data_IF_110907163714
#
_entry.id   IF_110907163714
#
_cell.length_a   1.000
_cell.length_b   1.000
_cell.length_c   1.000
_cell.angle_alpha   90.00
_cell.angle_beta   90.00
_cell.angle_gamma   90.00
#
_symmetry.space_group_name_H-M   'P 1'
#
loop_
_entity.id
_entity.type
_entity.pdbx_description
1 polymer ?
#
# COMPACT_ATOMS: atom_id res chain seq x y z
N UNK A 1 4.66 14.33 -14.22
CA UNK A 1 5.87 13.86 -15.01
C UNK A 1 5.39 13.18 -15.91
N UNK A 2 5.31 11.91 -16.65
CA UNK A 2 5.27 10.90 -17.50
C UNK A 2 3.73 10.82 -17.38
N UNK A 3 2.95 10.35 -16.35
CA UNK A 3 1.58 10.55 -16.74
C UNK A 3 0.71 11.71 -16.97
N UNK A 4 1.38 13.17 -16.72
CA UNK A 4 0.74 14.32 -17.09
C UNK A 4 1.34 14.28 -18.54
N UNK A 5 2.33 14.16 -19.20
CA UNK A 5 2.55 13.75 -20.58
C UNK A 5 1.37 12.72 -21.49
N UNK A 6 1.11 11.81 -20.84
CA UNK A 6 0.26 10.80 -21.31
C UNK A 6 -1.17 11.12 -21.27
N UNK A 7 -1.56 11.68 -20.58
CA UNK A 7 -2.98 12.87 -20.08
C UNK A 7 -2.60 13.52 -21.46
N UNK A 8 -1.93 14.49 -21.73
CA UNK A 8 -1.97 15.66 -22.79
C UNK A 8 -1.94 14.72 -23.36
N UNK A 9 -1.00 13.93 -24.33
CA UNK A 9 -1.06 12.92 -25.36
C UNK A 9 -2.52 12.81 -25.64
N UNK A 10 -3.00 11.85 -24.88
CA UNK A 10 -4.54 11.09 -25.06
C UNK A 10 -5.77 12.69 -25.18
N UNK A 11 -5.09 13.26 -24.54
CA UNK A 11 -6.57 14.84 -24.95
C UNK A 11 -6.34 15.36 -26.22
N UNK A 12 -4.92 15.40 -26.41
CA UNK A 12 -4.43 16.12 -27.86
C UNK A 12 -5.22 14.85 -29.31
N UNK A 13 -5.16 13.71 -28.96
CA UNK A 13 -5.87 12.24 -29.74
C UNK A 13 -7.29 12.67 -29.76
N UNK A 14 -7.74 13.23 -28.57
CA UNK A 14 -9.18 13.52 -28.85
C UNK A 14 -10.08 14.28 -29.36
N UNK A 15 -9.54 15.45 -29.39
CA UNK A 15 -9.07 16.71 -30.08
C UNK A 15 -9.96 17.50 -29.35
N UNK A 16 -9.25 17.31 -27.68
CA UNK A 16 -9.76 18.25 -26.65
C UNK A 16 -8.83 19.58 -27.04
N UNK A 17 -9.53 20.67 -26.54
CA UNK A 17 -8.81 22.09 -26.73
C UNK A 17 -7.83 22.17 -25.51
N UNK A 18 -7.01 23.43 -25.56
CA UNK A 18 -5.83 23.73 -24.98
C UNK A 18 -6.92 23.51 -23.45
N UNK A 19 -7.85 24.52 -23.04
CA UNK A 19 -8.23 24.76 -21.71
C UNK A 19 -8.57 23.53 -21.24
N UNK A 20 -9.58 22.74 -21.90
CA UNK A 20 -10.00 21.40 -21.66
C UNK A 20 -9.08 20.58 -21.05
N UNK A 21 -7.73 20.52 -21.59
CA UNK A 21 -6.15 19.60 -21.92
C UNK A 21 -5.96 20.45 -20.17
N UNK A 22 -6.20 21.36 -19.71
CA UNK A 22 -5.64 22.34 -18.62
C UNK A 22 -6.25 21.58 -17.65
N UNK A 23 -7.52 21.58 -17.10
CA UNK A 23 -8.84 21.10 -16.59
C UNK A 23 -8.30 19.45 -16.31
N UNK A 24 -8.30 19.00 -16.96
CA UNK A 24 -7.81 17.13 -17.11
C UNK A 24 -6.36 17.47 -16.26
N UNK A 25 -5.52 18.08 -16.69
CA UNK A 25 -4.11 18.04 -15.77
C UNK A 25 -4.38 18.88 -14.46
N UNK A 26 -5.26 19.52 -14.04
CA UNK A 26 -5.71 20.04 -12.78
C UNK A 26 -6.26 19.37 -11.95
N UNK A 27 -6.95 18.46 -12.94
CA UNK A 27 -8.05 17.31 -12.25
C UNK A 27 -7.01 16.10 -11.34
N UNK A 28 -6.23 15.84 -12.42
CA UNK A 28 -5.27 15.20 -12.38
C UNK A 28 -4.22 15.61 -10.63
N UNK A 29 -3.66 16.24 -11.06
CA UNK A 29 -2.82 16.69 -9.42
C UNK A 29 -3.72 17.17 -8.08
N UNK A 30 -5.04 17.17 -8.38
CA UNK A 30 -6.14 17.66 -7.49
C UNK A 30 -6.28 16.03 -6.80
N UNK A 31 -6.21 15.23 -7.70
CA UNK A 31 -6.61 13.51 -7.41
C UNK A 31 -4.71 13.40 -6.58
N UNK A 32 -3.70 13.42 -7.13
CA UNK A 32 -2.47 13.42 -6.55
C UNK A 32 -2.68 14.02 -4.88
N UNK A 33 -2.98 15.17 -5.23
CA UNK A 33 -3.14 15.86 -3.69
C UNK A 33 -3.98 15.42 -2.44
N UNK A 34 -5.09 14.83 -3.01
CA UNK A 34 -5.76 14.00 -2.10
C UNK A 34 -5.41 12.64 -1.47
N UNK A 35 -4.47 12.00 -2.89
CA UNK A 35 -3.79 10.74 -2.19
C UNK A 35 -2.61 11.20 -1.27
N UNK A 36 -1.89 11.87 -1.05
CA UNK A 36 -0.88 12.85 -0.16
C UNK A 36 -1.63 13.16 0.76
N UNK A 37 -2.71 13.27 0.72
CA UNK A 37 -3.64 14.13 2.09
C UNK A 37 -4.02 12.89 2.78
N UNK A 38 -4.73 11.73 2.08
CA UNK A 38 -5.28 10.09 2.38
C UNK A 38 -3.72 9.76 3.16
N UNK A 39 -2.47 9.76 2.54
CA UNK A 39 -1.60 8.98 3.18
C UNK A 39 -1.11 9.86 4.68
N UNK A 40 -1.22 11.24 4.33
CA UNK A 40 -0.63 12.32 5.51
C UNK A 40 -1.60 12.09 6.72
N UNK A 41 -3.03 11.47 6.88
CA UNK A 41 -3.90 11.24 7.58
C UNK A 41 -3.70 9.92 8.64
N UNK A 42 -3.06 8.71 7.39
CA UNK A 42 -2.18 7.94 8.44
C UNK A 42 -1.06 8.01 9.24
N UNK A 43 -0.29 8.88 8.46
CA UNK A 43 0.71 9.40 8.99
C UNK A 43 0.88 10.34 10.47
N UNK A 44 -0.41 11.25 10.42
CA UNK A 44 -0.45 12.38 11.35
C UNK A 44 -1.08 11.11 12.35
N UNK A 45 -1.54 10.35 12.50
CA UNK A 45 -2.63 9.43 13.34
C UNK A 45 -1.69 8.56 14.32
N UNK A 46 -0.67 7.90 13.39
CA UNK A 46 0.34 7.07 13.60
C UNK A 46 1.19 7.75 14.56
N UNK A 47 1.64 9.21 14.18
CA UNK A 47 2.66 10.30 15.14
C UNK A 47 2.32 10.20 16.47
N UNK A 48 0.43 10.26 16.53
CA UNK A 48 0.76 10.08 18.11
C UNK A 48 0.64 8.96 18.90
N UNK A 49 0.72 7.98 18.36
CA UNK A 49 1.26 6.50 18.64
C UNK A 49 2.64 6.28 18.79
N UNK A 50 4.03 7.29 18.77
CA UNK A 50 4.83 7.74 18.76
C UNK A 50 5.71 6.22 17.43
N UNK A 51 4.77 6.33 16.25
CA UNK A 51 5.30 5.72 14.98
C UNK A 51 5.87 6.64 14.03
N UNK A 52 6.88 6.56 13.98
CA UNK A 52 7.78 7.65 12.91
C UNK A 52 7.21 7.21 11.39
N UNK A 53 6.96 7.92 10.93
CA UNK A 53 6.59 7.55 9.16
C UNK A 53 8.13 8.13 8.61
N UNK A 54 8.98 7.15 8.03
CA UNK A 54 9.83 7.01 7.46
C UNK A 54 9.68 8.22 6.14
N UNK A 55 8.90 8.11 5.19
CA UNK A 55 8.79 8.61 3.69
C UNK A 55 7.34 8.64 3.70
N UNK A 56 6.68 9.58 2.65
CA UNK A 56 5.71 9.42 1.97
C UNK A 56 5.53 9.41 0.27
N UNK A 57 5.93 7.57 -0.56
CA UNK A 57 5.75 7.88 -1.92
C UNK A 57 4.66 7.89 -2.44
N UNK A 58 4.89 8.60 -3.83
CA UNK A 58 3.78 9.00 -4.59
C UNK A 58 3.69 8.10 -5.86
N UNK A 59 3.50 6.94 -5.85
CA UNK A 59 3.72 5.63 -6.74
C UNK A 59 2.42 6.54 -8.23
N UNK A 60 2.53 6.20 -9.39
CA UNK A 60 1.17 6.76 -10.37
C UNK A 60 -0.06 5.62 -9.74
N UNK A 61 -0.04 4.80 -9.70
CA UNK A 61 -0.94 3.92 -8.53
C UNK A 61 -1.46 4.39 -7.49
N UNK A 62 -1.02 5.21 -6.62
CA UNK A 62 -1.29 5.51 -5.54
C UNK A 62 -0.37 5.88 -4.81
N UNK A 63 -0.52 6.30 -3.08
CA UNK A 63 0.27 6.47 -2.57
C UNK A 63 1.09 5.29 -1.43
N UNK A 64 2.05 5.69 -0.44
CA UNK A 64 2.22 4.48 0.54
C UNK A 64 3.37 5.27 1.12
N UNK A 65 2.64 5.59 2.50
CA UNK A 65 3.57 6.40 3.52
C UNK A 65 4.23 4.67 4.14
N UNK A 66 5.76 4.81 3.76
CA UNK A 66 6.48 3.75 4.96
C UNK A 66 6.42 4.36 6.66
N UNK A 67 5.43 3.66 7.16
CA UNK A 67 5.70 3.74 9.13
C UNK A 67 7.17 2.67 8.86
N UNK A 68 7.89 3.41 10.27
CA UNK A 68 9.02 2.48 10.70
C UNK A 68 8.18 1.21 11.41
N UNK A 69 7.35 1.12 11.53
CA UNK A 69 6.77 0.04 12.73
C UNK A 69 5.32 0.18 12.42
N UNK A 70 4.22 -0.90 12.07
CA UNK A 70 2.84 -1.13 11.90
C UNK A 70 2.77 -1.25 13.36
N UNK A 71 1.57 -0.35 13.89
CA UNK A 71 1.37 -0.66 14.99
C UNK A 71 0.47 -2.19 15.53
N UNK A 72 1.02 -2.31 16.88
CA UNK A 72 0.96 -3.68 16.98
C UNK A 72 -0.43 -3.78 18.32
N UNK A 73 -1.06 -2.96 18.71
CA UNK A 73 -2.15 -2.72 19.65
C UNK A 73 -3.33 -2.52 18.52
N UNK A 74 -4.61 -3.22 18.38
CA UNK A 74 -6.04 -3.09 17.88
C UNK A 74 -6.17 -1.89 17.34
N UNK A 75 -6.51 -1.00 18.76
CA UNK A 75 -6.79 0.10 19.11
C UNK A 75 -6.19 1.32 17.91
N UNK A 76 -4.71 1.23 18.03
CA UNK A 76 -3.85 2.01 17.47
C UNK A 76 -4.16 1.72 15.58
N UNK A 77 -4.05 0.56 15.33
CA UNK A 77 -3.96 0.25 14.41
C UNK A 77 -5.09 0.56 13.59
N UNK A 78 -6.75 0.24 13.96
CA UNK A 78 -8.21 0.96 13.88
C UNK A 78 -7.88 2.80 13.34
N UNK A 79 -7.49 2.88 14.39
CA UNK A 79 -7.44 4.78 14.36
C UNK A 79 -6.44 5.03 13.01
N UNK A 80 -5.58 4.20 13.19
CA UNK A 80 -4.44 4.60 11.82
C UNK A 80 -5.37 4.45 10.68
N UNK A 81 -5.77 3.12 10.05
CA UNK A 81 -5.97 2.57 9.46
C UNK A 81 -7.18 3.28 8.48
N UNK A 82 -8.33 3.95 9.70
CA UNK A 82 -9.28 4.78 9.72
C UNK A 82 -9.05 6.19 8.91
N UNK A 83 -7.90 6.62 9.68
CA UNK A 83 -7.65 7.71 9.32
C UNK A 83 -7.18 8.29 8.12
N UNK A 84 -6.74 7.51 6.81
CA UNK A 84 -6.96 8.06 5.16
C UNK A 84 -8.32 8.06 4.86
N UNK A 85 -8.97 6.67 5.08
CA UNK A 85 -10.29 7.10 4.54
C UNK A 85 -11.14 8.04 4.96
N UNK A 86 -11.33 8.36 6.13
CA UNK A 86 -12.09 10.06 6.83
C UNK A 86 -11.27 10.89 6.11
N UNK A 87 -9.96 11.31 5.41
CA UNK A 87 -9.60 12.33 5.17
C UNK A 87 -10.40 12.63 3.72
N UNK A 88 -10.73 11.32 2.98
CA UNK A 88 -10.94 11.55 1.68
C UNK A 88 -12.69 11.59 1.96
N UNK A 89 -13.34 11.27 2.97
CA UNK A 89 -14.75 11.61 3.35
C UNK A 89 -15.43 13.17 3.98
N UNK A 90 -13.98 13.87 4.91
CA UNK A 90 -13.99 15.13 4.61
C UNK A 90 -13.83 16.07 3.53
N UNK A 91 -12.98 15.48 3.04
CA UNK A 91 -12.82 16.42 1.48
C UNK A 91 -13.81 16.56 0.62
N UNK A 92 -14.68 15.11 0.63
CA UNK A 92 -15.79 14.73 -0.02
C UNK A 92 -17.41 15.86 0.59
N UNK A 93 -17.08 15.92 2.13
CA UNK A 93 -17.92 17.19 2.87
C UNK A 93 -18.05 18.10 2.50
N UNK A 94 -16.47 18.44 2.51
CA UNK A 94 -15.89 20.13 2.21
C UNK A 94 -16.25 20.78 0.99
N UNK A 95 -16.09 19.67 -0.26
CA UNK A 95 -16.59 19.90 -1.24
C UNK A 95 -17.97 19.88 -1.61
N UNK A 96 -18.84 19.37 -1.19
CA UNK A 96 -20.62 19.41 -1.27
C UNK A 96 -20.93 20.51 -0.85
N UNK A 97 -20.52 21.21 -0.13
CA UNK A 97 -20.48 22.98 0.93
C UNK A 97 -20.81 23.79 -0.71
N UNK A 98 -19.83 23.40 -1.51
CA UNK A 98 -19.88 24.48 -2.79
C UNK A 98 -20.43 23.88 -3.90
N UNK A 99 -21.11 22.66 -4.15
CA UNK A 99 -21.69 22.55 -5.11
C UNK A 99 -23.01 22.15 -5.27
N UNK A 100 -23.87 22.28 -6.08
CA UNK A 100 -25.02 21.99 -6.10
C UNK A 100 -25.29 20.91 -6.85
N UNK A 101 -25.70 19.60 -6.42
CA UNK A 101 -25.92 18.20 -6.46
C UNK A 101 -27.18 18.03 -7.67
N UNK A 102 -26.80 17.78 -8.95
CA UNK A 102 -27.57 17.45 -9.72
C UNK A 102 -29.12 16.87 -9.10
N UNK A 103 -29.93 17.63 -9.32
CA UNK A 103 -31.55 16.26 -9.11
C UNK A 103 -31.55 15.22 -9.27
N UNK A 104 -31.46 15.06 -10.89
CA UNK A 104 -31.59 14.10 -11.68
C UNK A 104 -30.55 13.48 -12.41
N UNK A 105 -30.59 12.18 -12.10
CA UNK A 105 -29.71 10.71 -12.88
C UNK A 105 -29.30 11.08 -14.18
N UNK A 106 -29.81 11.32 -14.77
CA UNK A 106 -29.42 11.62 -16.40
C UNK A 106 -28.20 13.56 -16.32
N UNK A 107 -28.69 13.79 -15.47
CA UNK A 107 -28.27 15.25 -15.55
C UNK A 107 -26.73 14.73 -15.12
N UNK A 108 -27.00 14.18 -13.41
CA UNK A 108 -25.46 13.75 -13.28
C UNK A 108 -24.43 13.05 -13.93
N UNK A 109 -25.51 11.91 -14.76
CA UNK A 109 -24.50 11.17 -15.86
C UNK A 109 -24.09 11.88 -17.01
N UNK A 110 -25.02 13.22 -17.03
CA UNK A 110 -24.74 13.88 -18.82
C UNK A 110 -22.94 14.62 -18.39
N UNK A 111 -23.12 15.47 -16.86
CA UNK A 111 -22.13 15.74 -15.93
C UNK A 111 -20.76 15.17 -16.60
N UNK A 112 -20.87 14.28 -15.91
CA UNK A 112 -19.87 13.20 -15.70
C UNK A 112 -19.10 12.45 -16.78
N UNK A 113 -19.86 12.55 -17.86
CA UNK A 113 -19.79 12.01 -19.32
C UNK A 113 -18.96 12.86 -20.27
N UNK A 114 -18.64 14.40 -19.98
CA UNK A 114 -18.64 15.47 -20.67
C UNK A 114 -17.36 15.76 -20.21
N UNK A 115 -16.13 15.10 -19.68
CA UNK A 115 -15.17 15.33 -19.17
C UNK A 115 -14.99 16.25 -18.03
N UNK A 116 -13.42 16.45 -17.45
CA UNK A 116 -13.59 17.49 -16.76
C UNK A 116 -13.66 19.17 -17.63
N UNK A 117 -14.15 20.11 -16.62
CA UNK A 117 -14.22 21.37 -17.41
C UNK A 117 -14.56 22.27 -15.80
N UNK A 118 -14.50 23.29 -15.68
CA UNK A 118 -14.88 24.56 -14.80
C UNK A 118 -16.12 23.95 -13.75
N UNK A 119 -16.91 24.06 -14.99
CA UNK A 119 -18.45 23.52 -14.36
C UNK A 119 -19.06 21.94 -13.35
N UNK A 120 -18.31 21.16 -13.67
CA UNK A 120 -18.34 20.09 -12.97
C UNK A 120 -17.14 19.64 -12.45
N UNK A 121 -15.70 20.45 -12.00
CA UNK A 121 -14.27 19.86 -11.68
C UNK A 121 -14.73 19.59 -9.96
N UNK A 122 -15.80 20.26 -9.25
CA UNK A 122 -15.86 19.91 -7.68
C UNK A 122 -16.77 18.70 -7.68
N UNK A 123 -17.50 18.29 -8.64
CA UNK A 123 -18.73 17.40 -8.86
C UNK A 123 -17.97 16.28 -9.07
N UNK A 124 -17.03 16.07 -9.99
CA UNK A 124 -15.86 14.94 -10.26
C UNK A 124 -14.98 14.86 -9.03
N UNK A 125 -14.60 15.88 -8.40
CA UNK A 125 -13.53 15.86 -7.66
C UNK A 125 -14.12 15.22 -5.94
N UNK A 126 -15.62 15.50 -6.04
CA UNK A 126 -16.33 15.05 -4.63
C UNK A 126 -16.95 13.25 -4.85
N UNK A 127 -16.85 12.99 -6.38
CA UNK A 127 -17.36 11.82 -6.64
C UNK A 127 -15.86 10.65 -5.76
N UNK A 128 -14.53 11.17 -6.80
CA UNK A 128 -13.74 10.65 -6.61
C UNK A 128 -13.22 10.25 -5.37
N UNK A 129 -13.30 11.35 -4.05
CA UNK A 129 -13.38 11.47 -3.11
C UNK A 129 -13.73 10.17 -2.24
N UNK A 130 -15.30 10.61 -2.98
CA UNK A 130 -16.48 9.20 -2.34
C UNK A 130 -16.23 8.06 -2.47
N UNK A 131 -15.39 7.47 -3.83
CA UNK A 131 -15.05 6.23 -4.61
C UNK A 131 -13.91 5.50 -3.38
N UNK A 132 -12.51 6.73 -3.81
CA UNK A 132 -11.34 6.57 -2.91
C UNK A 132 -11.98 6.22 -1.51
N UNK A 133 -12.56 6.66 -0.66
CA UNK A 133 -12.81 6.45 0.63
C UNK A 133 -13.29 4.90 0.95
N UNK A 134 -14.35 4.90 0.02
CA UNK A 134 -15.42 3.11 -0.07
C UNK A 134 -14.20 2.50 -0.64
N UNK A 135 -13.65 2.33 -1.54
CA UNK A 135 -12.81 1.29 -2.07
C UNK A 135 -11.92 1.60 -1.31
N UNK A 136 -10.81 2.20 -0.20
CA UNK A 136 -9.93 2.07 1.09
C UNK A 136 -10.85 1.47 1.82
N UNK A 137 -12.24 1.57 2.41
CA UNK A 137 -12.78 0.72 3.43
C UNK A 137 -13.29 -0.62 3.16
N UNK A 138 -13.54 -1.17 1.74
CA UNK A 138 -13.60 -2.26 1.24
C UNK A 138 -12.59 -3.48 2.36
N UNK A 139 -13.54 -4.30 3.23
CA UNK A 139 -12.60 -5.20 4.21
C UNK A 139 -11.97 -6.38 3.64
N UNK A 140 -10.60 -6.01 3.00
CA UNK A 140 -9.63 -6.26 2.21
C UNK A 140 -8.51 -6.10 1.80
N UNK A 141 -7.45 -6.81 2.27
CA UNK A 141 -6.36 -6.73 1.80
C UNK A 141 -5.74 -6.53 0.62
N UNK A 142 -4.56 -4.56 -0.01
CA UNK A 142 -4.34 -4.56 0.32
C UNK A 142 -4.93 -3.06 1.38
N UNK A 143 -6.48 -3.03 0.57
CA UNK A 143 -6.42 -1.73 1.33
C UNK A 143 -6.60 -1.56 2.87
N UNK A 144 -6.87 -0.44 3.29
CA UNK A 144 -7.34 0.14 5.04
C UNK A 144 -8.57 -0.80 5.45
N UNK A 145 -9.45 -1.24 4.82
CA UNK A 145 -10.61 -2.05 5.33
C UNK A 145 -9.89 -3.37 5.43
N UNK A 146 -8.94 -3.47 4.97
CA UNK A 146 -8.45 -4.71 4.96
C UNK A 146 -7.74 -4.58 6.82
N UNK A 147 -7.30 -4.14 6.82
CA UNK A 147 -6.20 -3.26 8.28
C UNK A 147 -7.62 -3.16 9.55
N UNK A 148 -8.64 -2.18 9.22
CA UNK A 148 -9.61 -2.11 10.23
C UNK A 148 -10.18 -3.23 10.42
N UNK A 149 -10.55 -4.54 9.36
CA UNK A 149 -11.14 -5.44 9.92
C UNK A 149 -10.46 -6.59 10.54
N UNK A 150 -8.94 -6.43 10.62
CA UNK A 150 -7.96 -7.46 11.24
C UNK A 150 -7.40 -7.09 12.51
N UNK A 151 -7.60 -5.08 12.82
CA UNK A 151 -7.49 -4.36 13.92
C UNK A 151 -8.88 -5.22 14.76
N UNK A 152 -10.10 -5.00 14.36
CA UNK A 152 -11.15 -5.56 15.24
C UNK A 152 -11.31 -6.75 15.44
N UNK A 153 -10.36 -7.88 14.82
CA UNK A 153 -10.48 -9.17 14.70
C UNK A 153 -9.35 -9.30 15.84
N UNK A 154 -8.62 -8.73 16.19
CA UNK A 154 -7.69 -9.09 17.04
C UNK A 154 -8.05 -8.14 18.71
N UNK A 155 -8.99 -7.52 18.74
CA UNK A 155 -9.62 -7.39 20.27
C UNK A 155 -9.90 -8.38 20.77
N UNK A 156 -9.95 -9.71 19.80
CA UNK A 156 -10.42 -11.22 20.88
C UNK A 156 -9.28 -12.03 20.13
N UNK A 157 -8.94 -12.04 19.09
CA UNK A 157 -7.78 -13.22 18.35
C UNK A 157 -6.12 -12.73 18.85
N UNK A 158 -5.75 -13.42 18.13
CA UNK A 158 -4.14 -13.69 18.31
C UNK A 158 -3.52 -12.81 16.31
N UNK A 159 -3.03 -11.88 16.57
CA UNK A 159 -3.03 -11.30 15.06
C UNK A 159 -2.94 -11.65 13.92
N UNK A 160 -1.65 -12.57 13.54
CA UNK A 160 -1.76 -13.81 12.69
C UNK A 160 -2.77 -13.92 12.39
N UNK A 161 -4.02 -14.94 13.50
CA UNK A 161 -4.97 -15.04 12.87
C UNK A 161 -6.13 -14.15 12.62
N UNK A 162 -6.42 -12.78 13.15
CA UNK A 162 -6.71 -11.96 12.90
C UNK A 162 -6.56 -11.66 11.38
N UNK A 163 -5.16 -11.50 11.18
CA UNK A 163 -4.88 -11.41 9.15
C UNK A 163 -5.13 -12.41 8.57
N UNK A 164 -5.05 -13.67 8.79
CA UNK A 164 -5.33 -14.83 8.14
C UNK A 164 -7.24 -14.64 7.84
N UNK A 165 -7.51 -14.69 8.45
CA UNK A 165 -9.09 -14.38 8.76
C UNK A 165 -9.92 -12.99 7.63
N UNK A 166 -9.28 -11.94 8.07
CA UNK A 166 -9.22 -10.60 6.98
C UNK A 166 -8.83 -11.16 5.46
N UNK A 167 -7.26 -11.79 5.29
CA UNK A 167 -7.05 -11.92 4.03
C UNK A 167 -8.04 -13.15 3.03
N UNK A 168 -8.42 -13.80 4.10
CA UNK A 168 -9.58 -15.24 3.48
C UNK A 168 -10.86 -14.17 2.93
N UNK A 169 -11.24 -13.29 3.97
CA UNK A 169 -13.01 -12.39 3.59
C UNK A 169 -12.11 -11.82 2.55
N UNK A 170 -11.14 -10.96 2.17
CA UNK A 170 -10.55 -10.18 0.99
C UNK A 170 -10.48 -11.26 -0.16
N UNK A 171 -9.75 -12.36 0.09
CA UNK A 171 -9.88 -13.58 -1.35
C UNK A 171 -11.01 -13.89 -1.72
N UNK A 172 -12.41 -13.94 -0.94
CA UNK A 172 -13.75 -14.23 -1.31
C UNK A 172 -14.18 -13.06 -1.85
N UNK A 173 -14.63 -11.89 -2.07
CA UNK A 173 -14.40 -10.86 -2.28
C UNK A 173 -13.77 -10.42 -3.52
N UNK A 174 -12.83 -10.74 -3.86
CA UNK A 174 -11.89 -10.90 -5.02
C UNK A 174 -12.34 -11.72 -5.86
N UNK A 175 -12.93 -12.98 -5.63
CA UNK A 175 -13.61 -14.46 -6.54
C UNK A 175 -14.53 -13.28 -6.99
N UNK A 176 -15.39 -12.57 -5.73
CA UNK A 176 -16.93 -11.62 -6.45
C UNK A 176 -16.57 -10.84 -7.52
N UNK A 177 -15.22 -10.23 -7.65
CA UNK A 177 -14.93 -9.15 -8.14
C UNK A 177 -14.68 -9.33 -9.87
N UNK A 178 -13.49 -11.14 -9.92
CA UNK A 178 -13.58 -11.66 -10.78
C UNK A 178 -14.58 -12.50 -11.83
N UNK A 179 -15.39 -12.93 -11.54
CA UNK A 179 -16.81 -13.61 -11.27
C UNK A 179 -17.65 -12.27 -12.26
N UNK A 180 -17.59 -10.95 -11.48
CA UNK A 180 -18.41 -10.12 -11.96
C UNK A 180 -17.82 -9.34 -12.80
N UNK A 181 -16.33 -9.42 -12.71
CA UNK A 181 -15.30 -8.50 -14.25
C UNK A 181 -15.53 -9.79 -15.72
N UNK A 182 -15.88 -11.01 -15.28
CA UNK A 182 -16.55 -11.85 -16.84
C UNK A 182 -17.74 -11.28 -17.31
N UNK A 183 -18.62 -10.76 -16.31
CA UNK A 183 -19.97 -10.23 -17.12
C UNK A 183 -20.03 -8.91 -17.40
N UNK A 184 -19.50 -8.11 -16.40
CA UNK A 184 -19.58 -6.49 -17.02
C UNK A 184 -18.63 -5.59 -16.97
N UNK A 185 -17.08 -5.48 -16.35
CA UNK A 185 -15.84 -4.87 -17.03
C UNK A 185 -14.60 -5.71 -16.40
N UNK A 186 -14.08 -5.56 -17.54
CA UNK A 186 -12.98 -6.46 -17.24
C UNK A 186 -11.56 -6.02 -16.64
N UNK A 187 -11.91 -5.04 -16.40
CA UNK A 187 -10.90 -4.01 -15.31
C UNK A 187 -11.10 -4.81 -13.62
N UNK A 188 -12.22 -5.38 -13.46
CA UNK A 188 -13.20 -6.05 -12.21
C UNK A 188 -12.18 -6.97 -11.59
N UNK A 189 -11.38 -7.71 -12.86
CA UNK A 189 -10.44 -8.98 -12.66
C UNK A 189 -9.01 -8.88 -12.51
N UNK A 190 -8.44 -7.74 -12.98
CA UNK A 190 -7.22 -7.01 -12.48
C UNK A 190 -7.21 -6.70 -11.01
N UNK A 191 -8.28 -5.59 -10.44
CA UNK A 191 -8.99 -5.41 -9.06
C UNK A 191 -8.86 -6.72 -8.31
N UNK A 192 -9.82 -7.70 -8.27
CA UNK A 192 -9.75 -9.09 -7.74
C UNK A 192 -8.28 -9.54 -7.85
N UNK A 193 -7.73 -9.58 -8.55
CA UNK A 193 -6.07 -10.44 -9.07
C UNK A 193 -5.28 -9.44 -7.94
N UNK A 194 -5.12 -8.35 -7.75
CA UNK A 194 -4.43 -7.35 -6.94
C UNK A 194 -4.79 -7.51 -5.62
N UNK A 195 -6.35 -8.20 -5.18
CA UNK A 195 -6.93 -8.38 -3.89
C UNK A 195 -6.17 -9.07 -3.33
N UNK A 196 -6.18 -10.44 -4.56
CA UNK A 196 -6.24 -11.82 -3.97
C UNK A 196 -4.05 -11.85 -3.49
N UNK A 197 -3.36 -11.11 -4.28
CA UNK A 197 -1.95 -11.01 -4.66
C UNK A 197 -1.62 -9.83 -3.01
N UNK A 198 -2.09 -9.16 -2.76
CA UNK A 198 -2.39 -8.27 -1.36
C UNK A 198 -2.58 -9.12 -0.14
N UNK A 199 -3.36 -9.66 -0.44
CA UNK A 199 -4.12 -10.08 0.69
C UNK A 199 -3.47 -11.60 0.79
N UNK A 200 -2.82 -11.90 0.44
CA UNK A 200 -1.76 -13.23 0.13
C UNK A 200 -0.13 -12.57 0.87
N UNK A 201 0.14 -12.08 0.47
CA UNK A 201 1.12 -11.25 0.99
C UNK A 201 1.51 -10.52 2.45
N UNK A 202 0.39 -10.10 2.78
CA UNK A 202 -0.04 -9.66 4.52
C UNK A 202 0.20 -10.93 5.33
N UNK A 203 -1.16 -11.85 4.37
CA UNK A 203 -0.94 -13.37 5.35
C UNK A 203 0.29 -13.61 6.06
N UNK A 204 1.11 -14.07 4.42
CA UNK A 204 2.41 -14.57 4.49
C UNK A 204 3.51 -13.61 5.38
N UNK A 205 3.33 -12.43 4.91
CA UNK A 205 4.45 -11.81 6.34
C UNK A 205 3.87 -11.71 7.75
N UNK A 206 2.42 -11.73 8.09
CA UNK A 206 2.48 -11.60 9.62
C UNK A 206 2.73 -13.35 10.20
N UNK A 207 2.76 -14.35 9.50
CA UNK A 207 3.05 -15.71 9.42
C UNK A 207 4.22 -15.75 9.37
N UNK A 208 5.05 -15.48 9.08
CA UNK A 208 6.98 -15.23 8.73
C UNK A 208 6.91 -14.41 10.42
N UNK A 209 6.64 -13.57 10.30
CA UNK A 209 6.55 -12.35 11.57
C UNK A 209 6.57 -13.18 12.91
N UNK A 210 5.40 -14.36 13.58
CA UNK A 210 4.84 -14.55 14.28
C UNK A 210 5.81 -16.18 14.62
N UNK A 211 6.18 -16.62 13.40
CA UNK A 211 6.87 -17.87 13.35
C UNK A 211 8.51 -17.30 14.22
N UNK A 212 9.08 -16.45 13.24
CA UNK A 212 10.66 -15.95 13.96
C UNK A 212 10.24 -15.11 15.40
N UNK A 213 8.92 -15.09 15.86
CA UNK A 213 9.09 -13.92 17.26
C UNK A 213 9.41 -15.28 18.23
N UNK A 214 9.58 -16.73 17.98
CA UNK A 214 9.85 -17.53 19.27
C UNK A 214 11.15 -17.93 18.67
N UNK A 215 12.30 -17.27 17.86
CA UNK A 215 13.44 -18.01 17.16
C UNK A 215 13.99 -16.69 18.28
N UNK A 216 15.50 -16.91 18.64
CA UNK A 216 16.77 -16.27 19.59
C UNK A 216 17.73 -16.05 17.96
N UNK A 217 18.46 -15.09 17.99
CA UNK A 217 20.05 -15.09 17.11
C UNK A 217 20.71 -16.71 17.84
N UNK A 218 20.65 -17.38 18.20
CA UNK A 218 21.19 -18.40 18.97
C UNK A 218 20.61 -19.50 18.14
N UNK A 219 19.53 -19.42 18.40
CA UNK A 219 19.01 -21.02 17.61
C UNK A 219 19.63 -20.71 15.80
N UNK A 220 19.61 -19.57 15.44
CA UNK A 220 20.26 -19.79 13.90
C UNK A 220 21.91 -19.46 13.72
N UNK A 221 22.29 -19.31 14.50
CA UNK A 221 23.51 -19.21 14.74
C UNK A 221 24.55 -20.61 14.06
N UNK A 222 25.06 -20.09 13.08
CA UNK A 222 26.02 -21.33 12.73
C UNK A 222 27.21 -21.44 13.31
N UNK A 223 26.98 -22.89 14.24
CA UNK A 223 27.96 -23.51 15.02
C UNK A 223 29.17 -23.95 14.12
N UNK A 224 29.10 -24.54 13.70
CA UNK A 224 30.09 -25.03 12.43
C UNK A 224 30.75 -23.79 11.43
N UNK A 225 31.33 -22.98 12.00
CA UNK A 225 32.19 -22.10 10.77
C UNK A 225 33.67 -22.38 11.09
N UNK A 226 33.94 -22.20 9.68
CA UNK A 226 35.70 -21.94 9.37
C UNK A 226 36.16 -21.16 9.71
N UNK A 227 36.91 -20.70 10.55
CA UNK A 227 37.88 -19.66 10.60
C UNK A 227 39.62 -20.27 9.99
N UNK A 228 39.66 -18.67 9.35
CA UNK A 228 41.19 -18.35 8.82
C UNK A 228 41.92 -17.80 9.78
N UNK A 229 43.08 -17.89 10.09
CA UNK A 229 44.13 -17.05 10.19
C UNK A 229 44.38 -15.84 9.40
N UNK A 230 44.17 -14.49 10.01
CA UNK A 230 44.83 -13.47 9.72
C UNK A 230 46.49 -12.95 8.25
N UNK A 231 47.11 -13.96 9.26
CA UNK A 231 48.46 -14.32 8.34
C UNK A 231 48.45 -15.40 7.43
N UNK A 232 47.17 -16.37 7.79
CA UNK A 232 47.27 -17.11 6.40
C UNK A 232 47.64 -16.67 5.12
N UNK A 233 48.12 -17.74 3.70
CA UNK A 233 48.70 -17.04 2.59
C UNK A 233 46.56 -17.35 1.85
N UNK A 234 46.59 -16.29 0.95
CA UNK A 234 45.56 -16.39 0.11
C UNK A 234 45.07 -17.52 -0.73
N UNK A 235 45.96 -18.03 -1.07
CA UNK A 235 46.53 -19.61 -1.77
C UNK A 235 45.51 -20.81 -0.42
N UNK A 236 45.17 -20.35 0.53
CA UNK A 236 45.31 -21.69 1.86
C UNK A 236 43.34 -20.90 2.14
N UNK A 237 43.06 -20.12 1.53
CA UNK A 237 41.43 -19.38 1.75
C UNK A 237 41.08 -20.18 0.91
N UNK A 238 41.73 -20.05 -0.59
CA UNK A 238 41.25 -20.42 -1.63
C UNK A 238 41.32 -22.36 -1.80
N UNK A 239 41.97 -23.13 -1.42
CA UNK A 239 42.09 -24.00 -1.17
C UNK A 239 40.77 -24.62 0.13
N UNK A 240 40.24 -23.31 0.89
CA UNK A 240 39.37 -23.87 2.03
C UNK A 240 38.42 -23.92 1.60
N UNK A 241 38.29 -22.49 0.39
CA UNK A 241 36.92 -22.12 -0.27
C UNK A 241 36.46 -23.46 -1.44
N UNK A 242 37.21 -24.03 -2.44
CA UNK A 242 37.17 -25.78 -3.04
C UNK A 242 36.76 -26.55 -1.98
N UNK A 243 37.56 -26.53 -1.00
CA UNK A 243 37.21 -27.77 -0.31
C UNK A 243 35.69 -27.86 0.76
N UNK A 244 35.15 -26.52 0.77
CA UNK A 244 33.85 -26.55 1.57
C UNK A 244 32.59 -25.69 0.53
N UNK A 245 31.75 -25.75 1.08
CA UNK A 245 30.55 -25.41 0.67
C UNK A 245 30.34 -23.90 1.55
N UNK A 246 30.88 -23.41 2.24
CA UNK A 246 30.90 -21.76 2.39
C UNK A 246 31.77 -20.77 1.91
N UNK A 247 30.55 -20.30 1.70
CA UNK A 247 30.65 -18.42 0.48
C UNK A 247 31.87 -17.43 1.46
N UNK A 248 31.98 -17.47 2.91
CA UNK A 248 32.54 -16.68 3.51
C UNK A 248 33.08 -17.34 4.95
N UNK A 249 34.37 -16.85 5.09
CA UNK A 249 35.19 -17.62 6.26
C UNK A 249 35.56 -16.50 7.42
N UNK A 250 35.24 -16.65 8.66
CA UNK A 250 35.36 -15.70 9.61
C UNK A 250 37.07 -15.43 10.12
N UNK A 251 37.25 -14.78 9.88
CA UNK A 251 38.78 -13.91 9.68
C UNK A 251 39.13 -13.95 11.61
N UNK A 252 40.28 -14.45 11.80
CA UNK A 252 40.71 -14.05 13.19
C UNK A 252 42.48 -14.16 13.40
N UNK A 253 42.88 -13.29 14.30
CA UNK A 253 43.83 -12.93 14.94
C UNK A 253 43.82 -12.58 16.54
N UNK A 254 44.98 -13.42 17.23
CA UNK A 254 45.04 -13.55 17.83
C UNK A 254 43.77 -14.43 18.65
N UNK A 255 43.00 -15.38 18.01
CA UNK A 255 41.61 -15.42 18.63
C UNK A 255 40.37 -14.64 18.38
N UNK A 256 40.78 -13.52 18.10
CA UNK A 256 39.99 -12.42 18.07
C UNK A 256 39.27 -12.15 16.74
N UNK A 257 38.05 -12.58 16.13
CA UNK A 257 37.40 -11.81 14.78
C UNK A 257 38.06 -10.56 14.72
N UNK A 258 38.56 -10.45 13.36
CA UNK A 258 38.94 -9.30 12.98
C UNK A 258 38.47 -9.31 11.54
N UNK A 259 37.92 -9.85 11.10
CA UNK A 259 37.01 -9.51 9.66
C UNK A 259 35.84 -11.10 9.07
N UNK A 260 35.59 -10.81 7.85
CA UNK A 260 34.55 -11.82 7.48
C UNK A 260 35.05 -12.14 5.80
#
# INVERSE_FOLDING_TARGET
SILIAFVLFLNYKTGHNALQSGWTVLFVLAIFATVLLHELGHALVANKYNIETKDITLLPIGGLARLEKIPEKPIEELFVAAAGPLVNIALAIITSIFIQVPETSRELLSQLSNGVNANNFFLNFLIVNLWLALFNLIPAFPMDGGRILRALLSFKLKRHVATKIAARVGQLLAIGFIILGFFSNPFLIFIGLFVIFGAQMESEQAEAKFMLKEYTVRDVLMTNYQTIDANQTIETAIGLLLDSQNKSFVVTQDKNVVGT
#
